data_IF_334659697789
#
_entry.id   IF_334659697789
#
_cell.length_a   1.000
_cell.length_b   1.000
_cell.length_c   1.000
_cell.angle_alpha   90.00
_cell.angle_beta   90.00
_cell.angle_gamma   90.00
#
_symmetry.space_group_name_H-M   'P 1'
#
loop_
_entity.id
_entity.type
_entity.pdbx_description
1 polymer ?
2 non-polymer ?
3 non-polymer ?
4 non-polymer ?
5 water ?
#
# COMPACT_ATOMS: atom_id res chain seq x y z
N UNK A 1 -17.01 -7.93 2.38
CA UNK A 1 -16.72 -7.75 3.80
C UNK A 1 -16.14 -6.38 4.12
N UNK A 2 -16.14 -6.05 5.41
CA UNK A 2 -15.40 -4.92 5.94
C UNK A 2 -14.17 -5.36 6.75
N UNK A 3 -13.03 -4.75 6.43
CA UNK A 3 -11.76 -5.17 6.96
C UNK A 3 -11.18 -3.96 7.68
N UNK A 4 -10.90 -4.13 8.96
CA UNK A 4 -10.23 -3.11 9.75
C UNK A 4 -8.74 -3.21 9.54
N UNK A 5 -8.00 -2.23 10.04
CA UNK A 5 -6.56 -2.20 9.75
C UNK A 5 -5.63 -2.32 10.96
N UNK A 6 -6.13 -2.85 12.08
CA UNK A 6 -5.26 -3.10 13.23
C UNK A 6 -4.30 -4.24 12.90
N UNK A 7 -4.70 -5.10 11.98
CA UNK A 7 -3.79 -6.10 11.45
C UNK A 7 -3.64 -5.87 9.94
N UNK A 8 -2.58 -6.40 9.37
CA UNK A 8 -2.39 -6.41 7.95
C UNK A 8 -3.58 -7.03 7.23
N UNK A 9 -4.09 -6.37 6.20
CA UNK A 9 -5.18 -6.91 5.39
C UNK A 9 -4.74 -8.02 4.44
N UNK A 10 -4.32 -9.14 5.03
CA UNK A 10 -3.91 -10.34 4.30
C UNK A 10 -5.10 -11.25 4.07
N UNK A 11 -5.33 -11.62 2.81
CA UNK A 11 -6.43 -12.50 2.42
C UNK A 11 -5.88 -13.67 1.61
N UNK A 12 -6.69 -14.72 1.48
CA UNK A 12 -6.38 -15.85 0.62
C UNK A 12 -6.86 -15.57 -0.78
N UNK A 13 -5.96 -15.77 -1.73
CA UNK A 13 -6.33 -15.67 -3.12
C UNK A 13 -6.16 -17.05 -3.75
N UNK A 14 -6.95 -17.27 -4.80
CA UNK A 14 -6.82 -18.45 -5.63
C UNK A 14 -6.36 -17.98 -6.99
N UNK A 15 -5.29 -18.59 -7.47
CA UNK A 15 -4.77 -18.27 -8.79
C UNK A 15 -4.17 -19.55 -9.34
N UNK A 16 -4.87 -20.16 -10.29
CA UNK A 16 -4.41 -21.35 -11.00
C UNK A 16 -4.34 -22.52 -10.04
N UNK A 17 -5.45 -22.79 -9.37
CA UNK A 17 -5.45 -23.89 -8.43
C UNK A 17 -4.63 -23.68 -7.18
N UNK A 18 -3.77 -22.66 -7.13
CA UNK A 18 -2.94 -22.45 -5.94
C UNK A 18 -3.66 -21.47 -5.00
N UNK A 19 -3.61 -21.75 -3.70
CA UNK A 19 -4.06 -20.86 -2.63
C UNK A 19 -2.85 -20.11 -2.04
N UNK A 20 -2.89 -18.78 -2.08
CA UNK A 20 -1.79 -17.95 -1.60
C UNK A 20 -2.34 -16.85 -0.70
N UNK A 21 -1.49 -16.33 0.17
CA UNK A 21 -1.83 -15.21 1.01
C UNK A 21 -1.39 -13.94 0.28
N UNK A 22 -2.23 -12.91 0.27
CA UNK A 22 -1.84 -11.63 -0.36
C UNK A 22 -2.37 -10.44 0.41
N UNK A 23 -1.66 -9.32 0.27
CA UNK A 23 -1.96 -8.07 0.98
C UNK A 23 -2.76 -7.12 0.10
N UNK A 24 -3.92 -6.74 0.62
CA UNK A 24 -4.76 -5.74 -0.04
C UNK A 24 -4.07 -4.41 0.18
N UNK A 25 -3.58 -3.84 -0.92
CA UNK A 25 -2.63 -2.73 -0.91
C UNK A 25 -3.11 -1.52 -1.71
N UNK A 26 -3.83 -0.60 -1.08
CA UNK A 26 -4.36 0.57 -1.77
C UNK A 26 -3.30 1.56 -2.25
N UNK A 27 -2.09 1.40 -1.72
CA UNK A 27 -0.93 2.16 -2.16
C UNK A 27 -0.23 1.67 -3.41
N UNK A 28 -0.62 0.52 -3.93
CA UNK A 28 -0.03 -0.04 -5.15
C UNK A 28 -0.96 0.21 -6.34
N UNK A 29 -0.43 0.79 -7.42
CA UNK A 29 -1.22 0.94 -8.63
C UNK A 29 -1.45 -0.43 -9.27
N UNK A 30 -0.47 -1.31 -9.12
CA UNK A 30 -0.38 -2.57 -9.85
C UNK A 30 -0.26 -3.73 -8.87
N UNK A 31 -0.84 -4.86 -9.26
CA UNK A 31 -0.73 -6.11 -8.54
C UNK A 31 0.62 -6.72 -8.92
N UNK A 32 1.39 -7.10 -7.89
CA UNK A 32 2.70 -7.75 -8.05
C UNK A 32 2.75 -9.00 -7.16
N UNK A 33 3.10 -10.14 -7.73
CA UNK A 33 3.14 -11.40 -6.99
C UNK A 33 4.55 -11.94 -6.94
N UNK A 34 4.85 -12.63 -5.86
CA UNK A 34 6.11 -13.30 -5.68
C UNK A 34 6.27 -14.30 -6.81
N UNK A 35 7.54 -14.63 -7.03
CA UNK A 35 8.00 -15.61 -8.02
C UNK A 35 7.08 -16.84 -8.10
N UNK A 36 6.59 -17.11 -9.29
CA UNK A 36 5.74 -18.27 -9.55
C UNK A 36 5.61 -18.50 -11.04
N UNK A 37 5.14 -19.68 -11.40
CA UNK A 37 4.90 -20.01 -12.79
C UNK A 37 3.45 -19.73 -13.16
N UNK A 38 3.29 -18.99 -14.25
CA UNK A 38 1.98 -18.77 -14.81
C UNK A 38 2.01 -19.17 -16.29
N UNK A 39 0.87 -19.63 -16.82
CA UNK A 39 0.89 -20.00 -18.22
C UNK A 39 0.74 -18.79 -19.13
N UNK A 40 1.21 -18.96 -20.36
CA UNK A 40 0.98 -18.00 -21.43
C UNK A 40 2.22 -17.16 -21.65
N UNK A 41 2.08 -16.23 -22.58
CA UNK A 41 3.18 -15.37 -22.95
C UNK A 41 3.28 -14.31 -21.85
N UNK A 42 4.50 -13.86 -21.60
CA UNK A 42 4.72 -12.73 -20.72
C UNK A 42 5.74 -11.81 -21.38
N UNK A 43 5.80 -10.58 -20.87
CA UNK A 43 6.75 -9.55 -21.32
C UNK A 43 7.57 -9.05 -20.14
N UNK A 44 8.88 -8.84 -20.34
CA UNK A 44 9.74 -8.23 -19.32
C UNK A 44 9.35 -6.77 -19.11
N UNK A 45 9.14 -6.37 -17.86
CA UNK A 45 8.84 -4.98 -17.53
C UNK A 45 9.62 -4.61 -16.28
N UNK A 46 9.53 -3.35 -15.88
CA UNK A 46 10.21 -2.88 -14.69
C UNK A 46 9.16 -2.12 -13.89
N UNK A 47 9.27 -2.16 -12.56
CA UNK A 47 8.37 -1.37 -11.72
C UNK A 47 9.15 -0.87 -10.50
N UNK A 48 8.79 0.32 -10.02
CA UNK A 48 9.48 1.00 -8.93
C UNK A 48 8.62 1.03 -7.68
N UNK A 49 9.26 0.87 -6.53
CA UNK A 49 8.59 0.93 -5.24
C UNK A 49 9.39 1.86 -4.35
N UNK A 50 9.24 1.67 -3.05
CA UNK A 50 9.87 2.58 -2.11
C UNK A 50 11.39 2.52 -2.13
N UNK A 51 11.94 1.35 -2.42
CA UNK A 51 13.38 1.13 -2.41
C UNK A 51 14.04 1.19 -3.77
N UNK A 52 13.31 1.43 -4.85
CA UNK A 52 13.93 1.46 -6.17
C UNK A 52 13.13 0.60 -7.14
N UNK A 53 13.76 0.22 -8.24
CA UNK A 53 13.10 -0.50 -9.33
C UNK A 53 13.45 -1.98 -9.32
N UNK A 54 12.52 -2.82 -9.78
CA UNK A 54 12.79 -4.23 -9.94
C UNK A 54 12.38 -4.66 -11.33
N UNK A 55 12.89 -5.81 -11.74
CA UNK A 55 12.46 -6.47 -12.97
C UNK A 55 11.32 -7.43 -12.69
N UNK A 56 10.30 -7.39 -13.54
CA UNK A 56 9.11 -8.21 -13.35
C UNK A 56 8.71 -8.80 -14.69
N UNK A 57 7.94 -9.88 -14.64
CA UNK A 57 7.33 -10.51 -15.80
C UNK A 57 5.86 -10.15 -15.80
N UNK A 58 5.42 -9.56 -16.90
CA UNK A 58 4.04 -9.16 -17.03
C UNK A 58 3.25 -10.23 -17.77
N UNK A 59 2.26 -10.78 -17.06
CA UNK A 59 1.30 -11.72 -17.64
C UNK A 59 -0.04 -11.03 -17.78
N UNK A 60 -0.62 -11.08 -18.97
CA UNK A 60 -1.91 -10.44 -19.21
C UNK A 60 -3.10 -11.36 -18.95
N UNK A 61 -4.23 -10.72 -18.64
CA UNK A 61 -5.51 -11.39 -18.48
C UNK A 61 -5.40 -12.68 -17.65
N UNK A 62 -5.02 -12.54 -16.39
CA UNK A 62 -4.94 -13.66 -15.45
C UNK A 62 -6.07 -13.56 -14.43
N UNK A 63 -6.87 -14.62 -14.26
CA UNK A 63 -7.91 -14.56 -13.24
C UNK A 63 -7.34 -14.82 -11.85
N UNK A 64 -7.77 -13.99 -10.91
CA UNK A 64 -7.51 -14.22 -9.49
C UNK A 64 -8.84 -14.12 -8.74
N UNK A 65 -9.06 -15.03 -7.81
CA UNK A 65 -10.21 -14.99 -6.93
C UNK A 65 -9.75 -14.47 -5.58
N UNK A 66 -10.33 -13.35 -5.17
CA UNK A 66 -9.93 -12.59 -3.99
C UNK A 66 -11.12 -12.58 -3.05
N UNK A 67 -11.10 -13.45 -2.05
CA UNK A 67 -12.18 -13.53 -1.05
C UNK A 67 -13.53 -13.77 -1.70
N UNK A 68 -13.59 -14.72 -2.63
CA UNK A 68 -14.83 -15.02 -3.33
C UNK A 68 -15.14 -14.14 -4.53
N UNK A 69 -14.36 -13.09 -4.74
CA UNK A 69 -14.59 -12.13 -5.81
C UNK A 69 -13.63 -12.33 -6.96
N UNK A 70 -14.22 -12.33 -8.15
CA UNK A 70 -13.47 -12.63 -9.36
C UNK A 70 -12.81 -11.37 -9.90
N UNK A 71 -11.55 -11.51 -10.28
CA UNK A 71 -10.82 -10.50 -11.02
C UNK A 71 -10.09 -11.21 -12.14
N UNK A 72 -9.95 -10.52 -13.27
CA UNK A 72 -9.13 -10.95 -14.39
C UNK A 72 -8.40 -9.72 -14.89
N UNK A 73 -7.08 -9.77 -14.89
CA UNK A 73 -6.31 -8.64 -15.36
C UNK A 73 -4.84 -8.98 -15.51
N UNK A 74 -4.06 -7.91 -15.60
CA UNK A 74 -2.62 -8.01 -15.79
C UNK A 74 -1.97 -8.17 -14.44
N UNK A 75 -1.01 -9.08 -14.38
CA UNK A 75 -0.34 -9.42 -13.14
C UNK A 75 1.16 -9.32 -13.40
N UNK A 76 1.91 -8.78 -12.44
CA UNK A 76 3.37 -8.73 -12.50
C UNK A 76 3.95 -9.69 -11.46
N UNK A 77 5.03 -10.37 -11.83
CA UNK A 77 5.58 -11.43 -11.00
C UNK A 77 7.07 -11.09 -10.88
N UNK A 78 7.55 -10.95 -9.65
CA UNK A 78 8.97 -10.64 -9.45
C UNK A 78 9.25 -10.50 -7.98
N UNK A 79 10.40 -9.88 -7.64
CA UNK A 79 10.88 -9.79 -6.24
C UNK A 79 10.21 -8.74 -5.36
N UNK A 80 8.91 -8.92 -5.17
CA UNK A 80 8.14 -8.16 -4.20
C UNK A 80 8.35 -8.79 -2.82
N UNK A 81 8.34 -7.99 -1.75
CA UNK A 81 8.39 -8.61 -0.42
C UNK A 81 7.22 -9.53 -0.06
N UNK A 82 6.06 -9.33 -0.68
CA UNK A 82 4.85 -10.11 -0.42
C UNK A 82 3.91 -9.97 -1.61
N UNK A 83 3.01 -10.91 -1.81
CA UNK A 83 2.01 -10.73 -2.85
C UNK A 83 1.18 -9.49 -2.56
N UNK A 84 1.09 -8.59 -3.50
CA UNK A 84 0.24 -7.45 -3.31
C UNK A 84 -0.82 -7.32 -4.38
N UNK A 85 -2.06 -7.17 -3.93
CA UNK A 85 -3.17 -6.82 -4.75
C UNK A 85 -3.31 -5.29 -4.80
N UNK A 86 -3.04 -4.71 -5.96
CA UNK A 86 -3.18 -3.29 -6.15
C UNK A 86 -4.53 -2.81 -6.64
N UNK A 87 -4.59 -1.53 -6.95
CA UNK A 87 -5.79 -0.86 -7.40
C UNK A 87 -6.37 -1.44 -8.70
N UNK A 88 -5.50 -1.83 -9.61
CA UNK A 88 -5.95 -2.56 -10.78
C UNK A 88 -6.99 -3.65 -10.48
N UNK A 89 -6.78 -4.47 -9.46
CA UNK A 89 -7.72 -5.54 -9.17
C UNK A 89 -8.69 -5.26 -8.04
N UNK A 90 -8.28 -4.40 -7.11
CA UNK A 90 -9.18 -3.96 -6.05
C UNK A 90 -10.40 -3.22 -6.63
N UNK A 91 -10.21 -2.47 -7.73
CA UNK A 91 -11.35 -1.84 -8.41
C UNK A 91 -12.30 -2.86 -9.03
N UNK A 92 -11.73 -3.94 -9.54
CA UNK A 92 -12.51 -4.99 -10.18
C UNK A 92 -13.43 -5.61 -9.15
N UNK A 93 -12.95 -5.82 -7.92
CA UNK A 93 -13.80 -6.49 -6.93
C UNK A 93 -14.71 -5.54 -6.15
N UNK A 94 -14.70 -4.25 -6.45
CA UNK A 94 -15.62 -3.31 -5.82
C UNK A 94 -15.05 -2.71 -4.55
N UNK A 95 -13.73 -2.67 -4.43
CA UNK A 95 -13.16 -2.34 -3.14
C UNK A 95 -13.03 -0.82 -2.96
N UNK A 96 -13.42 -0.30 -1.79
CA UNK A 96 -13.24 1.12 -1.43
C UNK A 96 -12.65 1.32 -0.03
N UNK A 97 -12.12 2.52 0.21
CA UNK A 97 -11.74 2.97 1.55
C UNK A 97 -12.85 3.83 2.16
N UNK A 98 -13.20 3.52 3.40
CA UNK A 98 -14.24 4.25 4.12
C UNK A 98 -13.77 4.65 5.52
N UNK A 99 -14.16 5.85 5.95
CA UNK A 99 -13.91 6.29 7.31
C UNK A 99 -14.85 7.42 7.67
N UNK B 1 -16.18 9.62 4.69
CA UNK B 1 -16.24 9.52 3.23
C UNK B 1 -16.01 8.10 2.71
N UNK B 2 -16.38 7.87 1.46
CA UNK B 2 -16.00 6.66 0.73
C UNK B 2 -15.03 7.06 -0.37
N UNK B 3 -13.87 6.39 -0.40
CA UNK B 3 -12.82 6.74 -1.37
C UNK B 3 -12.62 5.66 -2.42
N UNK B 4 -12.90 6.02 -3.67
CA UNK B 4 -12.67 5.16 -4.83
C UNK B 4 -11.19 4.84 -5.03
N UNK B 5 -10.94 3.71 -5.68
CA UNK B 5 -9.58 3.28 -6.00
C UNK B 5 -9.28 3.32 -7.50
N UNK B 6 -10.16 3.96 -8.26
CA UNK B 6 -9.92 4.27 -9.67
C UNK B 6 -8.69 5.12 -9.82
N UNK B 7 -8.46 5.98 -8.85
CA UNK B 7 -7.26 6.81 -8.83
C UNK B 7 -6.55 6.59 -7.50
N UNK B 8 -5.28 6.98 -7.41
CA UNK B 8 -4.51 6.87 -6.18
C UNK B 8 -5.25 7.58 -5.04
N UNK B 9 -5.38 6.93 -3.87
CA UNK B 9 -6.13 7.54 -2.77
C UNK B 9 -5.38 8.65 -2.04
N UNK B 10 -5.24 9.77 -2.74
CA UNK B 10 -4.56 10.94 -2.22
C UNK B 10 -5.50 11.85 -1.46
N UNK B 11 -5.06 12.24 -0.26
CA UNK B 11 -5.81 13.14 0.56
C UNK B 11 -4.84 14.17 1.15
N UNK B 12 -5.42 15.25 1.64
CA UNK B 12 -4.68 16.31 2.27
C UNK B 12 -4.43 15.95 3.71
N UNK B 13 -3.20 16.19 4.13
CA UNK B 13 -2.88 16.08 5.53
C UNK B 13 -2.21 17.36 5.99
N UNK B 14 -2.25 17.53 7.31
CA UNK B 14 -1.52 18.61 7.94
C UNK B 14 -0.60 18.10 9.03
N UNK B 15 0.64 18.55 8.97
CA UNK B 15 1.62 18.21 9.99
C UNK B 15 2.45 19.47 10.22
N UNK B 16 2.50 19.93 11.47
CA UNK B 16 3.17 21.18 11.82
C UNK B 16 2.86 22.32 10.88
N UNK B 17 1.58 22.54 10.60
CA UNK B 17 1.22 23.56 9.62
C UNK B 17 1.82 23.42 8.23
N UNK B 18 2.40 22.27 7.92
CA UNK B 18 2.65 21.88 6.52
C UNK B 18 1.46 21.05 6.04
N UNK B 19 0.84 21.50 4.96
CA UNK B 19 -0.19 20.74 4.25
C UNK B 19 0.39 20.00 3.06
N UNK B 20 0.19 18.68 3.09
CA UNK B 20 0.77 17.82 2.08
C UNK B 20 -0.32 16.89 1.56
N UNK B 21 -0.04 16.35 0.38
CA UNK B 21 -0.80 15.27 -0.22
C UNK B 21 -0.15 13.93 0.16
N UNK B 22 -0.98 13.02 0.64
CA UNK B 22 -0.52 11.71 1.07
C UNK B 22 -1.45 10.58 0.67
N UNK B 23 -0.86 9.41 0.55
CA UNK B 23 -1.53 8.22 0.05
C UNK B 23 -2.13 7.43 1.21
N UNK B 24 -3.41 7.12 1.10
CA UNK B 24 -4.08 6.25 2.04
C UNK B 24 -3.71 4.82 1.68
N UNK B 25 -2.83 4.21 2.48
CA UNK B 25 -2.12 3.04 2.06
C UNK B 25 -2.23 1.88 3.06
N UNK B 26 -3.15 0.98 2.74
CA UNK B 26 -3.38 -0.21 3.55
C UNK B 26 -2.22 -1.22 3.47
N UNK B 27 -1.39 -1.12 2.43
CA UNK B 27 -0.17 -1.93 2.36
C UNK B 27 0.97 -1.49 3.27
N UNK B 28 0.86 -0.31 3.89
CA UNK B 28 1.94 0.23 4.71
C UNK B 28 1.65 0.06 6.21
N UNK B 29 2.56 -0.62 6.90
CA UNK B 29 2.40 -0.89 8.34
C UNK B 29 2.48 0.42 9.10
N UNK B 30 3.35 1.30 8.60
CA UNK B 30 3.64 2.57 9.27
C UNK B 30 3.76 3.77 8.35
N UNK B 31 3.27 4.89 8.84
CA UNK B 31 3.30 6.14 8.09
C UNK B 31 4.74 6.57 7.78
N UNK B 32 4.96 6.98 6.54
CA UNK B 32 6.26 7.51 6.18
C UNK B 32 6.07 8.72 5.28
N UNK B 33 6.71 9.79 5.69
CA UNK B 33 6.59 11.05 5.03
C UNK B 33 7.88 11.40 4.33
N UNK B 34 7.74 12.17 3.27
CA UNK B 34 8.83 12.77 2.55
C UNK B 34 9.72 13.59 3.47
N UNK B 35 10.98 13.67 3.11
CA UNK B 35 11.96 14.32 3.93
C UNK B 35 11.49 15.70 4.41
N UNK B 36 11.59 15.90 5.71
CA UNK B 36 11.26 17.16 6.36
C UNK B 36 11.93 17.27 7.74
N UNK B 37 12.20 18.46 8.20
CA UNK B 37 12.96 18.61 9.43
C UNK B 37 12.13 18.87 10.67
N UNK B 38 11.55 17.84 11.23
CA UNK B 38 10.70 17.99 12.37
C UNK B 38 11.47 18.21 13.65
N UNK B 39 10.88 18.92 14.59
CA UNK B 39 11.50 19.05 15.91
C UNK B 39 11.42 17.76 16.72
N UNK B 40 12.27 17.65 17.73
CA UNK B 40 12.13 16.57 18.70
C UNK B 40 13.12 15.48 18.41
N UNK B 41 13.09 14.45 19.24
CA UNK B 41 14.01 13.33 19.12
C UNK B 41 13.49 12.30 18.12
N UNK B 42 14.41 11.47 17.65
CA UNK B 42 14.12 10.39 16.71
C UNK B 42 15.03 9.18 16.92
N UNK B 43 14.62 8.05 16.36
CA UNK B 43 15.45 6.84 16.26
C UNK B 43 15.61 6.48 14.79
N UNK B 44 16.78 5.96 14.40
CA UNK B 44 16.93 5.54 13.00
C UNK B 44 16.34 4.16 12.75
N UNK B 45 15.69 3.99 11.61
CA UNK B 45 15.18 2.69 11.20
C UNK B 45 15.35 2.51 9.70
N UNK B 46 15.13 1.28 9.26
CA UNK B 46 15.07 0.96 7.86
C UNK B 46 13.77 0.26 7.53
N UNK B 47 13.14 0.65 6.43
CA UNK B 47 11.94 -0.03 5.97
C UNK B 47 12.17 -0.50 4.55
N UNK B 48 11.50 -1.60 4.22
CA UNK B 48 11.66 -2.23 2.94
C UNK B 48 10.37 -2.42 2.17
N UNK B 49 10.50 -2.30 0.86
CA UNK B 49 9.43 -2.71 -0.04
C UNK B 49 10.00 -3.13 -1.38
N UNK B 50 9.23 -2.88 -2.43
CA UNK B 50 9.72 -3.12 -3.77
C UNK B 50 10.96 -2.27 -3.96
N UNK B 51 12.04 -2.93 -4.37
CA UNK B 51 13.29 -2.25 -4.68
C UNK B 51 14.26 -2.38 -3.53
N UNK B 52 13.77 -2.78 -2.36
CA UNK B 52 14.61 -2.90 -1.18
C UNK B 52 14.29 -1.89 -0.10
N UNK B 53 15.31 -1.60 0.70
CA UNK B 53 15.17 -0.77 1.88
C UNK B 53 15.63 0.67 1.70
N UNK B 54 15.01 1.55 2.47
CA UNK B 54 15.49 2.92 2.66
C UNK B 54 15.64 3.22 4.14
N UNK B 55 16.50 4.20 4.43
CA UNK B 55 16.74 4.63 5.80
C UNK B 55 15.79 5.79 6.10
N UNK B 56 15.19 5.75 7.28
CA UNK B 56 14.24 6.76 7.76
C UNK B 56 14.48 7.09 9.23
N UNK B 57 13.88 8.18 9.68
CA UNK B 57 13.95 8.57 11.08
C UNK B 57 12.53 8.51 11.65
N UNK B 58 12.38 7.80 12.77
CA UNK B 58 11.13 7.71 13.48
C UNK B 58 11.11 8.80 14.56
N UNK B 59 10.19 9.72 14.41
CA UNK B 59 9.97 10.77 15.39
C UNK B 59 8.88 10.39 16.38
N UNK B 60 8.95 10.93 17.58
CA UNK B 60 7.97 10.61 18.61
C UNK B 60 6.67 11.41 18.48
N UNK B 61 5.57 10.82 18.89
CA UNK B 61 4.26 11.47 18.97
C UNK B 61 4.09 12.84 18.28
N UNK B 62 3.81 12.85 17.00
CA UNK B 62 3.42 14.08 16.30
C UNK B 62 1.94 14.07 15.91
N UNK B 63 1.22 15.17 16.20
CA UNK B 63 -0.13 15.31 15.67
C UNK B 63 -0.15 15.49 14.16
N UNK B 64 -1.01 14.71 13.52
CA UNK B 64 -1.25 14.83 12.09
C UNK B 64 -2.77 14.84 11.86
N UNK B 65 -3.25 15.80 11.08
CA UNK B 65 -4.66 15.85 10.73
C UNK B 65 -4.82 15.34 9.30
N UNK B 66 -5.77 14.43 9.12
CA UNK B 66 -6.00 13.75 7.85
C UNK B 66 -7.45 13.99 7.45
N UNK B 67 -7.67 14.79 6.41
CA UNK B 67 -9.04 15.19 6.09
C UNK B 67 -9.84 15.60 7.31
N UNK B 68 -9.27 16.46 8.15
CA UNK B 68 -10.00 16.96 9.31
C UNK B 68 -10.11 16.00 10.48
N UNK B 69 -9.63 14.77 10.34
CA UNK B 69 -9.63 13.80 11.42
C UNK B 69 -8.27 13.85 12.14
N UNK B 70 -8.33 13.91 13.47
CA UNK B 70 -7.14 14.02 14.29
C UNK B 70 -6.49 12.66 14.51
N UNK B 71 -5.18 12.64 14.32
CA UNK B 71 -4.42 11.46 14.67
C UNK B 71 -3.18 11.94 15.39
N UNK B 72 -2.48 11.03 16.04
CA UNK B 72 -1.17 11.36 16.57
C UNK B 72 -0.40 10.07 16.82
N UNK B 73 0.88 10.10 16.47
CA UNK B 73 1.67 8.89 16.55
C UNK B 73 3.12 9.13 16.22
N UNK B 74 3.94 8.11 16.41
CA UNK B 74 5.26 8.18 15.83
C UNK B 74 5.04 8.28 14.31
N UNK B 75 5.94 8.99 13.62
CA UNK B 75 5.97 8.95 12.15
C UNK B 75 7.41 8.76 11.67
N UNK B 76 7.54 8.04 10.57
CA UNK B 76 8.80 7.84 9.89
C UNK B 76 8.96 8.91 8.83
N UNK B 77 10.20 9.36 8.67
CA UNK B 77 10.54 10.41 7.71
C UNK B 77 11.79 10.00 6.95
N UNK B 78 11.75 10.12 5.63
CA UNK B 78 12.90 9.84 4.80
C UNK B 78 12.62 9.96 3.32
N UNK B 79 13.53 9.42 2.48
CA UNK B 79 13.50 9.70 1.06
C UNK B 79 12.51 8.81 0.30
N UNK B 80 11.26 8.82 0.76
CA UNK B 80 10.18 8.17 0.04
C UNK B 80 9.73 9.06 -1.12
N UNK B 81 9.38 8.47 -2.27
CA UNK B 81 8.87 9.26 -3.40
C UNK B 81 7.48 9.85 -3.19
N UNK B 82 6.78 9.38 -2.16
CA UNK B 82 5.43 9.83 -1.89
C UNK B 82 5.18 9.75 -0.40
N UNK B 83 4.35 10.66 0.09
CA UNK B 83 3.84 10.65 1.46
C UNK B 83 2.79 9.55 1.63
N UNK B 84 3.01 8.71 2.64
CA UNK B 84 2.25 7.48 2.80
C UNK B 84 1.68 7.40 4.20
N UNK B 85 0.34 7.31 4.27
CA UNK B 85 -0.37 7.15 5.52
C UNK B 85 -0.64 5.67 5.73
N UNK B 86 0.03 5.09 6.72
CA UNK B 86 -0.02 3.67 6.98
C UNK B 86 -1.09 3.33 8.00
N UNK B 87 -1.22 2.03 8.25
CA UNK B 87 -2.24 1.47 9.16
C UNK B 87 -2.18 2.07 10.57
N UNK B 88 -0.98 2.41 11.03
CA UNK B 88 -0.84 3.04 12.33
C UNK B 88 -1.79 4.24 12.46
N UNK B 89 -1.94 5.05 11.41
CA UNK B 89 -2.83 6.21 11.44
C UNK B 89 -4.19 5.99 10.78
N UNK B 90 -4.30 5.04 9.86
CA UNK B 90 -5.60 4.71 9.26
C UNK B 90 -6.58 4.17 10.31
N UNK B 91 -6.05 3.42 11.28
CA UNK B 91 -6.89 2.89 12.35
C UNK B 91 -7.39 4.01 13.25
N UNK B 92 -6.54 5.00 13.52
CA UNK B 92 -6.92 6.13 14.34
C UNK B 92 -8.03 7.01 13.76
N UNK B 93 -8.14 7.09 12.44
CA UNK B 93 -9.17 7.91 11.80
C UNK B 93 -10.36 7.08 11.32
N UNK B 94 -10.45 5.82 11.75
CA UNK B 94 -11.57 4.93 11.45
C UNK B 94 -11.66 4.34 10.05
N UNK B 95 -10.52 4.16 9.40
CA UNK B 95 -10.51 3.71 8.03
C UNK B 95 -10.61 2.20 7.90
N UNK B 96 -11.53 1.77 7.04
CA UNK B 96 -11.69 0.37 6.65
C UNK B 96 -11.61 0.20 5.14
N UNK B 97 -11.34 -1.04 4.75
CA UNK B 97 -11.51 -1.50 3.38
C UNK B 97 -12.84 -2.19 3.31
N UNK B 98 -13.60 -1.91 2.25
CA UNK B 98 -14.92 -2.51 2.07
C UNK B 98 -15.07 -2.97 0.64
N UNK B 99 -15.66 -4.15 0.47
CA UNK B 99 -16.02 -4.64 -0.86
C UNK B 99 -17.05 -5.75 -0.71
X LIG C 1 6.12 1.45 6.69
X LIG C 1 6.17 1.16 5.37
X LIG C 1 6.81 0.00 4.91
X LIG C 1 6.83 -0.23 3.53
X LIG C 1 6.23 0.64 2.62
X LIG C 1 5.57 1.76 3.12
X LIG C 1 5.56 2.04 4.48
X LIG C 1 6.20 0.33 1.03
X LIG C 1 7.40 -0.38 0.64
X LIG C 1 6.02 1.56 0.29
X LIG C 1 4.91 -0.60 0.66
X LIG C 1 4.86 -1.92 1.34
X LIG C 1 4.32 -3.02 0.41
X LIG C 1 5.12 -3.19 -0.88
X LIG C 1 4.16 -4.37 1.11
X LIG C 1 3.61 0.11 0.67
X LIG C 1 3.12 0.12 -0.78
X LIG C 1 1.74 0.50 -0.81
X LIG C 1 3.90 0.98 -1.77
X LIG C 1 3.41 0.53 -3.05
X LIG C 1 4.11 -0.03 -4.03
X LIG C 1 5.28 -0.32 -3.97
X LIG C 1 3.36 -0.29 -5.25
X LIG C 1 4.11 -0.58 -6.43
X LIG C 1 3.24 -1.51 -7.24
X LIG C 1 2.33 -0.67 -7.94
X LIG C 1 3.04 0.52 -8.28
X LIG C 1 2.24 1.67 -8.03
X LIG C 1 2.75 2.37 -6.89
X LIG C 1 4.21 2.01 -6.78
X LIG C 1 4.26 0.60 -7.37
X LIG C 1 3.74 2.51 -1.57
X LIG C 1 3.75 3.96 -3.63
X LIG C 1 4.37 4.66 -4.66
X LIG C 1 5.75 4.73 -4.69
X LIG C 1 6.48 4.09 -3.69
X LIG C 1 5.85 3.40 -2.66
X LIG C 1 4.46 3.31 -2.63
X LIG D 1 -9.00 -20.69 -12.11
X LIG D 1 -10.03 -21.80 -12.04
X LIG D 1 -7.73 -21.08 -11.39
X LIG D 1 -8.83 -20.29 -13.56
X LIG D 1 -9.55 -19.43 -11.49
X LIG E 1 1.82 -18.14 0.45
X LIG E 1 1.86 -19.42 -0.38
X LIG E 1 1.37 -17.05 -0.50
X LIG E 1 0.90 -18.33 1.64
X LIG E 1 3.19 -17.81 1.01
X LIG F 1 5.69 -22.07 -8.72
X LIG F 1 5.55 -23.43 -8.07
X LIG F 1 4.32 -21.59 -9.15
X LIG F 1 6.33 -21.16 -7.70
X LIG F 1 6.60 -22.12 -9.93
X LIG G 1 -3.53 6.91 -11.14
X LIG G 1 -4.26 5.62 -11.45
X LIG G 1 -4.07 7.70 -9.97
X LIG G 1 -2.07 6.55 -10.91
X LIG G 1 -3.65 7.80 -12.36
X LIG H 1 -0.37 -9.21 10.91
X LIG H 1 0.56 -9.91 11.35
X LIG H 1 -0.25 -7.98 11.16
X LIG H 1 -1.49 -9.86 10.15
X LIG I 1 11.29 -2.40 -20.17
X LIG I 1 10.07 -2.65 -20.21
X LIG I 1 11.60 -1.21 -20.38
X LIG I 1 12.33 -3.45 -19.92
X LIG J 1 3.47 17.67 -0.64
X LIG J 1 2.22 16.89 -0.95
X LIG J 1 3.12 19.11 -0.32
X LIG J 1 4.18 17.06 0.55
X LIG J 1 4.36 17.65 -1.86
X LIG K 1 9.01 1.23 18.31
X LIG K 1 10.19 1.57 18.56
X LIG K 1 8.14 2.08 18.57
X LIG K 1 8.66 -0.11 17.73
#
# INVERSE_FOLDING_TARGET
>A
PQITLWKRPLVTIRIGGQLKEALLDTGADNTVLEEMNLPGKWKPKMIGGIGGFIKVRQYDQIPVEICGHKAIGTVLVGPTPVNIIGRDLLTQIGCTLNF
>B
PQITLWKRPLVTIRIGGQLKEALLDTGADNTVLEEMNLPGKWKPKMIGGIGGFIKVRQYDQIPVEICGHKAIGTVLVGPTPVNIIGRDLLTQIGCTLNF
>C hetero
1 017 N1 C2 C3 C4 C5 C6 C7 S8 O9 O10 N11 C12 C13 C14 C15 C16 C17 O18 C19 N20 C21 O22 O23 C24 C25 O26 C27 O28 C29 C30 C31 C32 C33 C34 C35 C36 C37 C38
>D hetero
1 PO4 P O1 O2 O3 O4
>E hetero
1 PO4 P O1 O2 O3 O4
>F hetero
1 PO4 P O1 O2 O3 O4
>G hetero
1 PO4 P O1 O2 O3 O4
>H hetero
1 ACT C O OXT CH3
>I hetero
1 ACT C O OXT CH3
>J hetero
1 PO4 P O1 O2 O3 O4
>K hetero
1 ACT C O OXT CH3
#
